data_IF_250230796632
#
_entry.id   IF_250230796632
#
_cell.length_a   1.000
_cell.length_b   1.000
_cell.length_c   1.000
_cell.angle_alpha   90.00
_cell.angle_beta   90.00
_cell.angle_gamma   90.00
#
_symmetry.space_group_name_H-M   'P 1'
#
loop_
_entity.id
_entity.type
_entity.pdbx_description
1 polymer ?
#
# COMPACT_ATOMS: atom_id res chain seq x y z
N UNK A 1 2.99 -35.71 5.10
CA UNK A 1 2.84 -34.61 3.88
C UNK A 1 2.99 -33.45 4.86
N UNK A 2 4.32 -32.92 5.29
CA UNK A 2 4.64 -31.82 6.27
C UNK A 2 4.58 -30.94 4.95
N UNK A 3 3.91 -29.55 5.21
CA UNK A 3 4.07 -28.73 4.38
C UNK A 3 4.91 -27.58 4.95
N UNK A 4 5.92 -28.20 4.03
CA UNK A 4 7.21 -26.67 4.14
C UNK A 4 7.39 -25.72 3.68
N UNK A 5 6.43 -24.79 5.30
CA UNK A 5 6.09 -23.22 4.46
C UNK A 5 7.49 -22.74 4.07
N UNK A 6 8.02 -22.67 2.69
CA UNK A 6 9.02 -21.94 2.75
C UNK A 6 9.34 -20.38 2.69
N UNK A 7 9.62 -19.66 3.75
CA UNK A 7 9.80 -18.26 4.13
C UNK A 7 9.91 -17.41 3.09
N UNK A 8 10.19 -17.74 1.86
CA UNK A 8 10.35 -16.66 0.72
C UNK A 8 9.01 -16.10 0.04
N UNK A 9 8.12 -16.60 0.31
CA UNK A 9 6.89 -15.95 -0.42
C UNK A 9 6.63 -14.42 0.39
N UNK A 10 6.82 -14.63 1.72
CA UNK A 10 6.16 -13.49 2.79
C UNK A 10 7.21 -12.47 2.86
N UNK A 11 8.66 -12.55 2.53
CA UNK A 11 9.84 -11.82 2.80
C UNK A 11 9.64 -10.43 1.54
N UNK A 12 8.85 -11.28 0.30
CA UNK A 12 8.87 -10.31 -0.82
C UNK A 12 7.56 -9.59 -1.02
N UNK A 13 6.69 -9.80 -0.02
CA UNK A 13 5.86 -9.30 0.39
C UNK A 13 5.36 -7.80 1.30
N UNK A 14 6.67 -8.21 2.53
CA UNK A 14 7.21 -7.22 2.97
C UNK A 14 7.67 -5.91 2.47
N UNK A 15 8.68 -6.14 1.16
CA UNK A 15 8.78 -5.52 0.19
C UNK A 15 7.96 -4.52 -0.15
N UNK A 16 7.05 -5.04 -1.10
CA UNK A 16 6.13 -4.42 -2.01
C UNK A 16 5.38 -3.34 -1.02
N UNK A 17 4.82 -3.65 0.47
CA UNK A 17 3.63 -2.67 0.55
C UNK A 17 4.61 -2.29 1.87
N UNK A 18 3.43 -1.16 2.35
CA UNK A 18 4.60 0.13 2.78
C UNK A 18 4.31 -0.65 4.53
N UNK A 19 3.10 -1.78 4.76
CA UNK A 19 2.55 -2.24 6.13
C UNK A 19 2.18 -3.52 5.51
N UNK A 20 2.90 -4.58 5.82
CA UNK A 20 2.58 -5.79 5.16
C UNK A 20 1.65 -6.33 6.52
N UNK A 21 0.40 -6.21 6.24
CA UNK A 21 -0.38 -6.74 7.77
C UNK A 21 -0.75 -6.28 8.39
N UNK A 22 -0.96 -4.50 8.34
CA UNK A 22 -1.70 -4.31 9.15
C UNK A 22 -2.81 -3.02 7.87
N UNK A 23 -2.63 -1.96 8.17
CA UNK A 23 -3.76 -0.95 7.61
C UNK A 23 -3.63 -0.17 6.40
N UNK A 24 -2.47 -0.36 6.20
CA UNK A 24 -1.63 0.09 4.70
C UNK A 24 -1.59 -0.60 3.75
N UNK A 25 -2.75 -0.36 2.63
CA UNK A 25 -2.72 -1.39 1.72
C UNK A 25 -1.83 -0.84 0.23
N UNK A 26 -0.86 0.07 0.44
CA UNK A 26 0.12 1.28 -0.27
C UNK A 26 1.13 0.20 -0.18
N UNK A 27 1.78 0.81 -1.68
CA UNK A 27 3.23 0.43 -1.60
C UNK A 27 3.85 0.93 -0.84
N UNK A 28 5.60 0.28 -0.66
CA UNK A 28 6.44 1.07 0.32
C UNK A 28 6.78 2.35 -0.89
N UNK A 29 7.32 3.24 0.22
CA UNK A 29 7.67 4.76 -0.29
C UNK A 29 9.44 4.43 -0.36
N UNK A 30 10.24 4.48 -1.79
CA UNK A 30 11.20 4.01 -1.86
C UNK A 30 12.26 5.33 -3.46
N UNK A 31 12.92 5.63 -2.84
CA UNK A 31 13.68 6.76 -4.13
C UNK A 31 13.29 6.38 -5.61
N UNK A 32 13.12 5.25 -5.59
CA UNK A 32 11.97 5.03 -7.44
C UNK A 32 10.64 5.07 -7.03
N UNK A 33 9.95 5.07 -6.13
CA UNK A 33 8.51 4.80 -5.84
C UNK A 33 8.27 6.09 -4.97
N UNK A 34 8.55 7.04 -4.58
CA UNK A 34 8.18 8.43 -3.96
C UNK A 34 6.85 8.51 -3.60
N UNK A 35 6.66 8.67 -2.29
CA UNK A 35 5.08 9.83 -2.07
C UNK A 35 4.79 10.86 -2.62
N UNK A 36 4.97 11.20 -3.80
CA UNK A 36 4.45 12.41 -4.30
C UNK A 36 3.67 12.78 -5.48
N UNK A 37 2.79 11.95 -5.07
CA UNK A 37 1.21 12.19 -5.63
C UNK A 37 -0.10 12.79 -4.64
N UNK A 38 -0.91 13.02 -5.57
CA UNK A 38 -2.11 13.61 -4.57
C UNK A 38 -3.05 12.09 -4.58
N UNK A 39 -3.66 12.32 -3.48
CA UNK A 39 -5.04 11.46 -3.82
C UNK A 39 -5.87 11.60 -4.66
N UNK A 40 -6.36 10.52 -5.56
CA UNK A 40 -7.89 11.17 -6.94
C UNK A 40 -9.05 11.63 -5.88
N UNK A 41 -9.27 10.52 -4.51
CA UNK A 41 -10.36 11.30 -4.18
C UNK A 41 -10.69 12.19 -2.91
N UNK A 42 -9.56 12.77 -1.77
CA UNK A 42 -9.68 13.99 -0.71
C UNK A 42 -8.68 15.26 -1.60
N UNK A 43 -7.94 15.02 -2.53
CA UNK A 43 -6.60 15.65 -3.08
C UNK A 43 -5.47 15.58 -2.21
N UNK A 44 -5.40 15.00 -1.07
CA UNK A 44 -4.38 15.03 -0.37
C UNK A 44 -3.10 14.78 -0.70
N UNK A 45 -1.85 15.79 -0.33
CA UNK A 45 -0.43 15.64 -1.71
C UNK A 45 0.28 15.16 -0.64
N UNK A 46 0.90 14.41 -1.72
CA UNK A 46 2.13 13.15 -1.15
C UNK A 46 2.05 12.28 -0.47
N UNK A 47 0.68 11.49 -0.42
CA UNK A 47 0.30 10.05 -0.40
C UNK A 47 0.15 9.09 -0.25
N UNK A 48 0.06 9.24 -2.08
CA UNK A 48 0.43 8.16 -3.23
C UNK A 48 1.60 8.07 -3.72
N UNK A 49 2.62 6.96 -3.84
CA UNK A 49 3.23 6.26 -5.11
C UNK A 49 2.85 6.68 -6.31
N UNK A 50 4.00 6.85 -7.10
CA UNK A 50 3.48 6.15 -8.85
C UNK A 50 3.01 4.80 -8.85
N UNK A 51 3.50 4.02 -8.38
CA UNK A 51 3.27 2.34 -8.08
C UNK A 51 1.26 2.72 -7.51
N UNK A 52 1.56 3.29 -6.60
CA UNK A 52 -0.25 3.07 -5.89
C UNK A 52 -1.33 3.68 -6.98
N UNK A 53 -0.87 4.94 -7.65
CA UNK A 53 -1.80 5.55 -8.41
C UNK A 53 -2.00 5.13 -9.81
N UNK A 54 -1.18 3.90 -10.53
CA UNK A 54 -0.68 3.39 -11.83
C UNK A 54 -1.67 2.06 -10.85
N UNK A 55 -2.09 1.40 -9.81
CA UNK A 55 -2.83 0.36 -9.90
C UNK A 55 -4.16 0.81 -8.96
N UNK A 56 -4.76 2.01 -9.29
CA UNK A 56 -5.83 3.26 -8.70
C UNK A 56 -5.70 2.65 -7.33
N UNK A 57 -5.13 2.54 -6.64
CA UNK A 57 -5.07 2.89 -4.98
C UNK A 57 -5.47 4.07 -4.65
N UNK A 58 -5.86 4.36 -3.19
CA UNK A 58 -6.84 5.63 -2.80
C UNK A 58 -5.63 5.74 -1.29
N UNK A 59 -5.57 6.69 -0.92
CA UNK A 59 -4.88 6.84 0.70
C UNK A 59 -5.14 6.48 1.67
N UNK A 60 -4.61 6.08 2.63
CA UNK A 60 -5.05 5.18 4.17
C UNK A 60 -6.61 5.90 4.63
N UNK A 61 -6.30 7.39 4.36
CA UNK A 61 -7.63 7.99 5.61
C UNK A 61 -9.09 7.85 4.26
N UNK A 62 -8.58 7.99 2.99
CA UNK A 62 -10.33 7.08 2.47
C UNK A 62 -10.08 6.22 2.19
N UNK A 63 -9.04 4.93 2.11
CA UNK A 63 -9.59 3.55 2.37
C UNK A 63 -10.23 3.29 3.52
N UNK A 64 -9.80 3.77 4.98
CA UNK A 64 -10.16 3.69 7.03
C UNK A 64 -11.79 4.51 6.04
N UNK A 65 -12.10 5.39 5.62
CA UNK A 65 -13.46 5.81 5.49
C UNK A 65 -14.56 4.79 4.94
N UNK A 66 -13.91 3.85 4.03
CA UNK A 66 -14.46 3.08 3.26
C UNK A 66 -14.49 1.88 4.35
N UNK A 67 -13.68 1.16 5.04
CA UNK A 67 -13.82 0.20 5.95
C UNK A 67 -14.52 0.24 6.99
N UNK A 68 -14.87 1.43 7.34
CA UNK A 68 -15.28 1.94 8.49
C UNK A 68 -16.74 2.38 8.25
N UNK A 69 -17.41 2.20 7.04
CA UNK A 69 -18.58 2.87 6.26
C UNK A 69 -18.89 4.08 6.98
N UNK A 70 -18.61 4.94 7.35
CA UNK A 70 -18.94 6.79 7.47
C UNK A 70 -19.47 7.44 6.29
#
# INVERSE_FOLDING_TARGET
>A
MSQDYEPDEWDGMCERFADPGGESALYCESESNPRNLPCPNCGEENVLTPADRASGYQCDACAQQQEMGV
#
